data_IF_542340189205
#
_entry.id   IF_542340189205
#
_cell.length_a   1.000
_cell.length_b   1.000
_cell.length_c   1.000
_cell.angle_alpha   90.00
_cell.angle_beta   90.00
_cell.angle_gamma   90.00
#
_symmetry.space_group_name_H-M   'P 1'
#
loop_
_entity.id
_entity.type
_entity.pdbx_description
1 polymer ?
#
# COMPACT_ATOMS: atom_id res chain seq x y z
N UNK A 1 -8.07 -9.95 36.03
CA UNK A 1 -8.18 -8.28 35.82
C UNK A 1 -6.58 -8.01 35.49
N UNK A 2 -5.92 -7.25 34.52
CA UNK A 2 -4.61 -7.01 34.15
C UNK A 2 -4.47 -5.92 34.95
N UNK A 3 -3.01 -5.35 35.68
CA UNK A 3 -2.77 -4.93 36.60
C UNK A 3 -2.36 -3.21 36.08
N UNK A 4 -2.87 -2.69 36.64
CA UNK A 4 -3.06 -0.98 35.93
C UNK A 4 -1.46 -0.63 35.39
N UNK A 5 -0.34 -0.68 36.09
CA UNK A 5 0.79 -0.85 36.17
C UNK A 5 1.45 -1.18 34.61
N UNK A 6 0.58 -2.68 34.75
CA UNK A 6 1.27 -3.40 33.38
C UNK A 6 0.97 -2.81 32.28
N UNK A 7 -0.62 -2.05 32.16
CA UNK A 7 -0.83 -1.31 31.13
C UNK A 7 -0.66 0.17 30.84
N UNK A 8 0.37 0.74 31.97
CA UNK A 8 0.50 1.65 31.87
C UNK A 8 2.13 1.59 31.45
N UNK A 9 2.78 0.95 31.82
CA UNK A 9 3.95 0.48 30.96
C UNK A 9 4.03 -0.51 29.67
N UNK A 10 2.59 -1.05 29.26
CA UNK A 10 2.90 -1.57 27.83
C UNK A 10 2.50 0.05 26.60
N UNK A 11 1.71 1.32 27.49
CA UNK A 11 1.14 2.49 26.65
C UNK A 11 2.87 3.07 26.81
N UNK A 12 3.68 3.38 28.00
CA UNK A 12 5.02 3.58 27.82
C UNK A 12 5.87 3.12 26.77
N UNK A 13 5.61 1.89 26.69
CA UNK A 13 7.02 0.81 26.10
C UNK A 13 6.12 1.05 24.56
N UNK A 14 4.45 1.46 24.24
CA UNK A 14 4.01 1.69 22.69
C UNK A 14 4.78 2.59 21.87
N UNK A 15 5.15 3.44 22.37
CA UNK A 15 5.63 4.53 21.49
C UNK A 15 6.74 4.43 21.37
N UNK A 16 8.13 3.72 22.34
CA UNK A 16 9.78 3.65 21.45
C UNK A 16 9.84 2.27 20.85
N UNK A 17 8.68 1.19 20.91
CA UNK A 17 8.47 -0.11 20.39
C UNK A 17 8.41 0.79 19.10
N UNK A 18 7.30 1.60 18.55
CA UNK A 18 7.04 2.11 17.04
C UNK A 18 7.93 2.93 17.10
N UNK A 19 8.87 4.02 17.46
CA UNK A 19 10.17 4.14 16.88
C UNK A 19 11.16 3.35 16.26
N UNK A 20 11.29 2.13 17.32
CA UNK A 20 11.72 1.28 16.75
C UNK A 20 11.60 0.29 15.39
N UNK A 21 10.47 -0.05 15.38
CA UNK A 21 9.90 -0.74 14.04
C UNK A 21 10.51 0.44 13.00
N UNK A 22 9.69 1.72 12.98
CA UNK A 22 9.98 2.87 12.19
C UNK A 22 11.20 2.79 11.60
N UNK A 23 12.32 3.20 12.83
CA UNK A 23 13.71 3.47 12.28
C UNK A 23 14.81 1.94 11.96
N UNK A 24 14.42 0.84 12.62
CA UNK A 24 14.93 -0.78 11.77
C UNK A 24 13.84 -1.06 11.04
N UNK A 25 13.03 -1.14 10.56
CA UNK A 25 12.19 -2.09 9.67
C UNK A 25 11.50 -1.13 8.36
N UNK A 26 10.90 -0.16 8.77
CA UNK A 26 9.85 0.75 8.01
C UNK A 26 10.63 1.81 7.12
N UNK A 27 12.16 2.66 7.87
CA UNK A 27 12.19 3.45 7.02
C UNK A 27 13.86 2.71 6.17
N UNK A 28 14.04 1.77 6.18
CA UNK A 28 15.30 1.21 5.43
C UNK A 28 14.86 0.62 4.64
N UNK A 29 15.06 1.31 3.29
CA UNK A 29 15.10 0.63 1.79
C UNK A 29 15.72 -0.98 1.62
N UNK A 30 16.64 -1.56 2.05
CA UNK A 30 17.15 -2.44 2.40
C UNK A 30 15.72 -3.66 2.51
N UNK A 31 14.49 -3.37 3.46
CA UNK A 31 14.29 -4.21 3.78
C UNK A 31 13.00 -4.47 2.61
N UNK A 32 12.90 -3.65 1.29
CA UNK A 32 12.24 -3.52 0.27
C UNK A 32 12.62 -3.85 -1.17
N UNK A 33 14.09 -4.18 -0.98
CA UNK A 33 14.86 -4.97 -2.54
C UNK A 33 14.03 -5.92 -2.99
N UNK A 34 13.42 -6.34 -2.46
CA UNK A 34 12.58 -7.77 -3.11
C UNK A 34 11.60 -7.40 -3.97
N UNK A 35 10.74 -6.54 -3.58
CA UNK A 35 9.49 -6.32 -4.30
C UNK A 35 10.33 -5.26 -5.33
N UNK A 36 11.16 -4.77 -5.67
CA UNK A 36 11.56 -3.87 -6.67
C UNK A 36 12.78 -4.86 -7.35
N UNK A 37 13.29 -6.07 -7.09
CA UNK A 37 13.91 -6.83 -8.26
C UNK A 37 12.32 -7.86 -8.79
N UNK A 38 11.57 -7.90 -8.15
CA UNK A 38 10.58 -9.06 -9.09
C UNK A 38 10.10 -7.79 -10.01
N UNK A 39 10.23 -6.63 -9.96
CA UNK A 39 9.01 -5.73 -10.85
C UNK A 39 10.27 -5.22 -11.67
N UNK A 40 11.52 -5.30 -11.56
CA UNK A 40 12.93 -5.68 -12.65
C UNK A 40 12.79 -6.56 -13.82
N UNK A 41 12.41 -7.87 -13.08
CA UNK A 41 12.57 -8.90 -12.87
C UNK A 41 11.11 -9.00 -14.50
N UNK A 42 10.12 -8.67 -14.14
CA UNK A 42 8.41 -8.15 -14.84
C UNK A 42 8.88 -7.55 -15.60
N UNK A 43 9.44 -6.75 -15.64
CA UNK A 43 10.08 -5.90 -16.74
C UNK A 43 10.67 -6.43 -17.70
N UNK A 44 12.10 -7.02 -17.62
CA UNK A 44 12.73 -7.91 -18.72
C UNK A 44 11.79 -8.66 -19.35
N UNK A 45 10.73 -9.54 -18.31
CA UNK A 45 10.19 -10.62 -19.51
C UNK A 45 9.39 -10.27 -20.05
N UNK A 46 8.55 -8.71 -20.40
CA UNK A 46 7.34 -8.07 -20.94
C UNK A 46 8.37 -7.66 -22.02
N UNK A 47 9.85 -7.33 -21.97
CA UNK A 47 10.42 -6.38 -22.96
C UNK A 47 10.62 -7.32 -23.85
N UNK A 48 11.57 -9.16 -22.98
CA UNK A 48 12.01 -9.54 -24.33
C UNK A 48 10.92 -10.79 -24.92
N UNK A 49 9.47 -10.58 -24.13
CA UNK A 49 8.20 -10.91 -25.20
C UNK A 49 7.70 -10.37 -26.02
N UNK A 50 7.93 -9.06 -25.86
CA UNK A 50 7.51 -7.81 -26.32
C UNK A 50 8.40 -7.96 -28.06
N UNK A 51 9.74 -8.21 -27.76
CA UNK A 51 10.56 -8.46 -29.08
C UNK A 51 10.87 -9.75 -29.75
N UNK A 52 10.15 -10.81 -28.78
CA UNK A 52 9.81 -11.95 -29.57
C UNK A 52 8.43 -12.33 -29.90
N UNK A 53 7.87 -10.88 -30.31
CA UNK A 53 6.21 -11.16 -30.63
C UNK A 53 5.58 -12.49 -30.25
N UNK A 54 5.61 -12.87 -28.85
CA UNK A 54 5.17 -13.99 -28.31
C UNK A 54 3.60 -14.33 -28.35
N UNK A 55 2.83 -15.15 -28.58
CA UNK A 55 1.76 -15.79 -28.76
C UNK A 55 0.52 -15.18 -27.47
N UNK A 56 -0.49 -14.94 -27.82
CA UNK A 56 -1.18 -14.75 -26.43
C UNK A 56 -1.39 -15.95 -25.85
N UNK A 57 -1.35 -16.18 -24.19
CA UNK A 57 -1.42 -17.08 -22.94
C UNK A 57 -2.66 -18.03 -23.55
N UNK A 58 -2.17 -19.39 -22.90
CA UNK A 58 -3.36 -20.54 -22.99
C UNK A 58 -4.58 -19.47 -21.30
N UNK A 59 -5.74 -19.65 -21.82
CA UNK A 59 -6.90 -19.39 -21.15
C UNK A 59 -6.66 -20.02 -20.00
N UNK A 60 -6.35 -21.50 -19.92
CA UNK A 60 -5.94 -22.27 -18.61
C UNK A 60 -4.59 -21.62 -17.66
N UNK A 61 -3.25 -21.50 -17.86
CA UNK A 61 -2.20 -21.12 -17.39
C UNK A 61 -2.98 -19.22 -16.41
N UNK A 62 -4.09 -18.43 -17.38
CA UNK A 62 -4.92 -17.09 -17.12
C UNK A 62 -5.75 -17.95 -16.04
N UNK A 63 -6.42 -18.22 -16.18
CA UNK A 63 -6.93 -18.55 -15.16
C UNK A 63 -6.40 -19.18 -13.25
N UNK A 64 -5.36 -20.14 -13.85
CA UNK A 64 -4.60 -20.73 -12.73
C UNK A 64 -3.44 -19.45 -12.11
N UNK A 65 -2.67 -18.61 -13.20
CA UNK A 65 -2.40 -17.53 -12.34
C UNK A 65 -3.21 -16.49 -11.69
N UNK A 66 -4.43 -16.43 -11.80
CA UNK A 66 -5.39 -15.20 -11.38
C UNK A 66 -5.62 -15.88 -9.94
N UNK A 67 -6.17 -17.29 -9.46
CA UNK A 67 -6.09 -18.14 -8.44
C UNK A 67 -5.02 -17.62 -8.04
N UNK A 68 -3.72 -18.16 -8.19
CA UNK A 68 -2.60 -18.06 -7.29
C UNK A 68 -1.88 -16.68 -7.01
N UNK A 69 -2.71 -16.06 -7.72
CA UNK A 69 -2.34 -14.11 -7.61
C UNK A 69 -3.18 -14.01 -6.61
N UNK A 70 -4.29 -14.00 -6.72
CA UNK A 70 -5.48 -13.78 -5.43
C UNK A 70 -5.28 -14.15 -3.92
N UNK A 71 -4.94 -15.53 -4.30
CA UNK A 71 -4.06 -16.95 -2.90
C UNK A 71 -3.68 -16.28 -2.22
N UNK A 72 -2.63 -15.76 -3.24
CA UNK A 72 -1.27 -15.20 -2.52
C UNK A 72 -1.06 -14.07 -2.11
N UNK A 73 -2.16 -12.86 -2.21
CA UNK A 73 -2.61 -11.96 -2.12
C UNK A 73 -3.51 -11.98 -0.85
N UNK A 74 -4.80 -12.78 -1.03
CA UNK A 74 -5.06 -12.96 0.49
C UNK A 74 -4.56 -13.76 1.40
N UNK A 75 -3.65 -14.30 1.65
CA UNK A 75 -2.56 -15.04 2.08
C UNK A 75 -1.76 -14.26 2.48
N UNK A 76 -1.01 -13.55 1.94
CA UNK A 76 -0.49 -12.37 2.53
C UNK A 76 -0.74 -11.39 3.40
N UNK A 77 -1.99 -11.09 3.56
CA UNK A 77 -2.84 -9.96 4.33
C UNK A 77 -3.49 -10.74 5.43
N UNK A 78 -4.60 -11.88 5.16
CA UNK A 78 -5.53 -12.54 6.24
C UNK A 78 -4.32 -13.60 7.08
N UNK A 79 -3.31 -14.15 6.42
CA UNK A 79 -1.93 -14.87 7.49
C UNK A 79 -2.04 -15.07 8.73
N UNK A 80 -1.70 -13.61 9.30
CA UNK A 80 -1.48 -13.37 10.43
C UNK A 80 -2.91 -13.64 11.49
N UNK A 81 -4.04 -13.53 11.14
CA UNK A 81 -5.29 -14.09 11.92
C UNK A 81 -5.44 -14.73 12.95
N UNK A 82 -5.10 -14.11 14.19
CA UNK A 82 -5.28 -14.83 15.54
C UNK A 82 -3.98 -16.09 15.83
N UNK A 83 -3.37 -16.02 15.29
CA UNK A 83 -2.04 -16.97 15.44
C UNK A 83 -0.61 -16.44 16.46
N UNK A 84 -0.20 -17.15 17.09
CA UNK A 84 0.91 -16.54 18.01
C UNK A 84 2.06 -17.26 17.16
N UNK A 85 2.59 -16.09 16.29
CA UNK A 85 3.80 -16.98 15.82
C UNK A 85 5.35 -16.58 16.57
N UNK A 86 6.26 -17.95 16.23
CA UNK A 86 7.60 -18.08 16.98
C UNK A 86 8.00 -16.79 16.34
N UNK A 87 9.20 -16.37 16.44
CA UNK A 87 10.44 -15.45 16.06
C UNK A 87 10.58 -15.66 15.08
N UNK A 88 11.09 -16.54 14.69
CA UNK A 88 11.46 -17.66 13.11
C UNK A 88 10.24 -17.51 12.45
N UNK A 89 9.28 -17.65 12.85
CA UNK A 89 8.07 -18.11 11.96
C UNK A 89 7.80 -16.12 11.44
N UNK A 90 7.27 -15.46 12.31
CA UNK A 90 7.02 -14.16 12.15
C UNK A 90 8.40 -13.38 11.10
N UNK A 91 10.00 -13.81 11.47
CA UNK A 91 10.68 -13.11 10.41
C UNK A 91 10.58 -13.35 9.05
N UNK A 92 10.65 -15.02 8.50
CA UNK A 92 9.91 -15.51 7.45
C UNK A 92 8.76 -15.05 6.91
N UNK A 93 7.66 -15.40 7.53
CA UNK A 93 6.44 -14.39 7.18
C UNK A 93 6.46 -12.93 6.84
N UNK A 94 7.22 -11.77 7.38
CA UNK A 94 7.57 -10.39 7.24
C UNK A 94 8.34 -10.66 5.99
N UNK A 95 9.32 -11.25 5.52
CA UNK A 95 9.93 -11.50 4.39
C UNK A 95 8.97 -11.87 2.95
N UNK A 96 8.71 -12.62 3.46
CA UNK A 96 8.01 -13.59 2.37
C UNK A 96 6.51 -13.49 1.87
N UNK A 97 5.58 -12.76 3.12
CA UNK A 97 4.08 -12.04 2.73
C UNK A 97 4.31 -11.15 1.46
N UNK A 98 5.46 -9.84 1.64
CA UNK A 98 5.56 -8.88 0.30
C UNK A 98 6.28 -9.56 -0.48
N UNK A 99 7.08 -10.79 -0.81
CA UNK A 99 7.52 -10.91 -2.19
C UNK A 99 6.10 -11.51 -2.41
N UNK A 100 5.15 -12.56 -1.64
CA UNK A 100 4.03 -12.98 -2.09
C UNK A 100 3.04 -11.88 -3.00
N UNK A 101 3.11 -10.98 -1.80
CA UNK A 101 2.35 -9.77 -2.46
C UNK A 101 2.45 -9.26 -3.79
N UNK A 102 3.81 -8.69 -3.90
CA UNK A 102 4.53 -8.46 -5.24
C UNK A 102 4.43 -8.85 -6.32
N UNK A 103 4.63 -10.36 -6.42
CA UNK A 103 4.23 -11.44 -6.88
C UNK A 103 2.46 -11.89 -8.19
N UNK A 104 2.12 -11.35 -7.21
CA UNK A 104 0.74 -11.48 -7.29
C UNK A 104 0.19 -9.83 -8.36
N UNK A 105 0.68 -8.69 -7.83
CA UNK A 105 0.67 -7.65 -8.00
C UNK A 105 1.31 -7.79 -9.67
N UNK A 106 2.64 -8.57 -9.57
CA UNK A 106 3.54 -8.91 -10.67
C UNK A 106 2.52 -9.07 -12.23
N UNK A 107 1.63 -10.43 -11.40
CA UNK A 107 0.79 -11.03 -12.33
C UNK A 107 -0.94 -10.19 -12.81
N UNK A 108 -1.12 -9.39 -12.31
CA UNK A 108 -1.94 -8.33 -12.92
C UNK A 108 -1.50 -7.65 -13.68
N UNK A 109 -0.44 -6.97 -13.51
CA UNK A 109 0.36 -5.85 -14.30
C UNK A 109 0.96 -6.47 -15.73
N UNK A 110 1.25 -8.11 -15.61
CA UNK A 110 1.67 -8.92 -16.69
C UNK A 110 0.53 -9.00 -17.73
N UNK A 111 -1.13 -9.15 -17.47
CA UNK A 111 -1.96 -9.53 -17.90
C UNK A 111 -2.76 -8.39 -18.50
N UNK A 112 -2.36 -7.40 -17.69
CA UNK A 112 -2.99 -5.84 -18.21
C UNK A 112 -1.94 -5.54 -19.32
N UNK A 113 -0.58 -6.15 -19.32
CA UNK A 113 0.12 -5.43 -20.89
C UNK A 113 0.02 -6.26 -21.80
N UNK A 114 -0.29 -7.63 -21.55
CA UNK A 114 -0.39 -8.93 -22.83
C UNK A 114 -1.73 -8.56 -23.45
N UNK A 115 -2.48 -7.80 -22.67
CA UNK A 115 -4.39 -7.20 -23.23
C UNK A 115 -4.95 -8.58 -23.24
N UNK A 116 -4.88 -9.48 -22.22
CA UNK A 116 -5.84 -10.19 -21.84
C UNK A 116 -6.10 -10.13 -20.25
N UNK A 117 -6.33 -8.95 -20.15
CA UNK A 117 -6.76 -8.63 -18.70
C UNK A 117 -8.04 -8.10 -18.69
N UNK A 118 -9.04 -7.92 -19.74
CA UNK A 118 -10.02 -6.53 -20.12
C UNK A 118 -11.27 -6.19 -18.70
N UNK A 119 -11.38 -7.06 -18.31
CA UNK A 119 -12.14 -6.67 -17.03
C UNK A 119 -11.78 -5.54 -16.00
N UNK A 120 -10.49 -6.34 -16.01
CA UNK A 120 -8.85 -5.62 -15.01
C UNK A 120 -8.39 -4.20 -15.51
N UNK A 121 -8.19 -4.54 -16.50
CA UNK A 121 -7.55 -3.41 -17.55
C UNK A 121 -8.61 -2.14 -17.74
N UNK A 122 -10.22 -2.88 -17.61
CA UNK A 122 -11.22 -1.36 -18.04
C UNK A 122 -11.46 -0.79 -16.27
N UNK A 123 -11.31 -1.66 -15.19
CA UNK A 123 -11.39 -0.84 -13.86
C UNK A 123 -10.19 0.04 -14.34
N UNK A 124 -9.17 -0.28 -13.94
CA UNK A 124 -7.96 0.49 -13.98
C UNK A 124 -7.77 1.66 -14.79
N UNK A 125 -8.61 1.33 -16.18
CA UNK A 125 -8.06 2.91 -16.64
C UNK A 125 -9.44 3.58 -16.76
N UNK A 126 -10.18 3.38 -15.92
CA UNK A 126 -11.40 4.18 -15.58
C UNK A 126 -11.06 5.80 -14.90
N UNK A 127 -11.37 6.50 -15.74
CA UNK A 127 -11.36 8.14 -16.02
C UNK A 127 -11.20 8.57 -14.56
N UNK A 128 -12.09 8.22 -13.78
CA UNK A 128 -12.60 8.57 -12.51
C UNK A 128 -11.15 8.01 -11.15
N UNK A 129 -10.89 6.95 -11.61
CA UNK A 129 -9.05 6.85 -10.65
C UNK A 129 -8.14 7.81 -11.16
N UNK A 130 -7.82 8.84 -11.95
CA UNK A 130 -7.04 9.48 -12.41
C UNK A 130 -6.61 10.88 -11.13
N UNK A 131 -7.83 11.18 -10.86
CA UNK A 131 -8.41 12.45 -9.72
C UNK A 131 -7.78 11.42 -8.19
N UNK A 132 -8.74 10.73 -8.12
CA UNK A 132 -8.27 10.02 -7.02
C UNK A 132 -6.88 9.44 -6.52
N UNK A 133 -5.97 8.80 -7.83
CA UNK A 133 -4.93 8.60 -7.57
C UNK A 133 -3.89 9.82 -7.28
N UNK A 134 -4.05 10.83 -7.56
CA UNK A 134 -3.22 12.12 -6.91
C UNK A 134 -3.62 12.13 -5.65
N UNK A 135 -5.09 12.20 -5.41
CA UNK A 135 -5.58 12.61 -4.27
C UNK A 135 -5.29 11.27 -3.22
N UNK A 136 -4.52 10.15 -3.57
CA UNK A 136 -3.84 9.12 -2.32
C UNK A 136 -2.93 9.63 -1.94
N UNK A 137 -2.05 10.34 -3.07
CA UNK A 137 -0.59 10.72 -2.58
C UNK A 137 -1.01 12.12 -1.63
N UNK A 138 -1.68 13.09 -1.82
CA UNK A 138 -2.15 13.61 -1.13
C UNK A 138 -2.22 13.08 0.80
N UNK A 139 -2.99 12.22 0.49
CA UNK A 139 -4.15 11.36 1.56
C UNK A 139 -2.70 10.77 2.58
N UNK A 140 -1.96 10.16 1.43
CA UNK A 140 -0.79 9.25 1.84
C UNK A 140 0.33 10.00 3.06
N UNK A 141 0.68 11.54 2.36
CA UNK A 141 1.54 12.59 3.30
C UNK A 141 0.50 13.04 4.60
N UNK A 142 -0.79 13.48 4.44
CA UNK A 142 -1.27 13.61 5.15
C UNK A 142 -1.61 12.95 6.76
N UNK A 143 -2.07 11.78 5.93
CA UNK A 143 -2.24 10.54 7.42
C UNK A 143 -1.57 10.30 8.40
N UNK A 144 -0.50 10.23 8.33
CA UNK A 144 0.54 10.16 9.37
C UNK A 144 0.26 11.56 10.29
N UNK A 145 0.18 12.51 9.79
CA UNK A 145 -0.40 13.92 10.32
C UNK A 145 -1.54 13.60 11.27
N UNK A 146 -2.68 13.38 10.98
CA UNK A 146 -3.92 12.82 10.93
C UNK A 146 -3.81 11.62 12.34
N UNK A 147 -3.02 10.82 12.18
CA UNK A 147 -3.10 9.90 12.93
C UNK A 147 -2.26 10.13 14.23
N UNK A 148 -1.36 10.79 14.26
CA UNK A 148 -0.52 11.39 15.21
C UNK A 148 -1.19 12.54 16.11
N UNK A 149 -1.79 13.50 15.65
CA UNK A 149 -3.12 14.61 16.04
C UNK A 149 -4.34 13.59 16.56
N UNK A 150 -4.73 12.73 15.97
CA UNK A 150 -5.66 11.68 16.87
C UNK A 150 -5.08 10.87 18.10
N UNK A 151 -3.97 10.32 17.59
CA UNK A 151 -3.69 9.79 18.91
C UNK A 151 -3.23 10.25 20.13
N UNK A 152 -2.61 11.56 19.90
CA UNK A 152 -2.09 12.45 20.67
C UNK A 152 -2.89 13.03 21.39
N UNK A 153 -4.66 13.01 21.06
CA UNK A 153 -5.78 13.31 21.73
C UNK A 153 -5.94 12.76 22.32
N UNK A 154 -6.39 11.20 22.09
CA UNK A 154 -6.88 10.38 23.09
C UNK A 154 -6.36 10.37 24.49
N UNK A 155 -7.08 10.44 25.74
CA UNK A 155 -7.40 10.53 27.05
C UNK A 155 -7.87 9.41 27.75
N UNK A 156 -8.61 8.36 26.77
CA UNK A 156 -9.31 7.31 27.74
C UNK A 156 -9.24 6.26 26.54
N UNK A 157 -8.52 4.77 27.58
CA UNK A 157 -8.64 3.79 26.57
C UNK A 157 -9.80 3.46 25.48
N UNK A 158 -9.42 3.30 24.33
CA UNK A 158 -10.19 2.58 23.63
C UNK A 158 -10.38 1.16 23.60
N UNK A 159 -11.60 0.09 23.66
CA UNK A 159 -11.38 -1.34 24.05
C UNK A 159 -11.34 -1.96 22.48
N UNK A 160 -10.30 -3.07 22.63
CA UNK A 160 -10.33 -3.51 21.13
C UNK A 160 -11.47 -4.42 20.74
N UNK A 161 -12.82 -3.81 20.17
CA UNK A 161 -13.41 -4.28 19.09
C UNK A 161 -13.28 -4.62 17.64
N UNK A 162 -13.95 -5.53 17.15
CA UNK A 162 -13.82 -5.38 15.96
C UNK A 162 -14.49 -4.23 15.10
N UNK A 163 -15.80 -3.62 16.19
CA UNK A 163 -16.54 -2.56 15.21
C UNK A 163 -15.71 -1.52 15.47
N UNK A 164 -15.39 -1.09 16.68
CA UNK A 164 -14.31 -0.20 17.30
C UNK A 164 -13.35 0.14 16.00
N UNK A 165 -12.20 -0.92 15.98
CA UNK A 165 -11.61 -0.65 14.71
C UNK A 165 -12.13 -0.47 13.27
N UNK A 166 -12.89 -0.85 12.70
CA UNK A 166 -13.26 -0.85 11.34
C UNK A 166 -13.96 0.77 11.31
N UNK A 167 -14.47 1.10 12.46
CA UNK A 167 -15.42 2.46 12.62
C UNK A 167 -13.85 3.65 12.77
N UNK A 168 -13.26 3.43 13.59
CA UNK A 168 -12.11 4.11 13.77
C UNK A 168 -11.03 4.03 12.58
N UNK A 169 -10.93 3.18 11.81
CA UNK A 169 -10.03 3.31 9.89
C UNK A 169 -10.77 4.01 9.40
N UNK A 170 -12.35 4.04 9.21
CA UNK A 170 -13.26 4.57 8.21
C UNK A 170 -13.40 6.00 8.84
N UNK A 171 -13.19 6.32 10.02
CA UNK A 171 -12.83 7.85 10.37
C UNK A 171 -11.55 8.75 9.97
N UNK A 172 -10.59 7.63 10.64
CA UNK A 172 -9.22 8.55 10.01
C UNK A 172 -8.68 8.37 8.10
N UNK A 173 -9.50 7.33 8.15
CA UNK A 173 -9.16 7.35 6.15
C UNK A 173 -10.55 8.64 6.13
N UNK A 174 -11.26 8.82 6.17
CA UNK A 174 -12.29 9.55 5.77
C UNK A 174 -11.91 11.34 6.10
N UNK A 175 -11.40 11.34 7.48
CA UNK A 175 -10.49 12.32 7.83
C UNK A 175 -9.01 13.00 6.81
N UNK A 176 -8.45 11.78 6.81
CA UNK A 176 -7.33 11.84 5.76
C UNK A 176 -7.50 12.26 4.08
N UNK A 177 -8.48 11.67 3.74
CA UNK A 177 -8.46 12.01 2.47
C UNK A 177 -9.33 13.50 2.49
N UNK A 178 -10.29 13.98 3.12
CA UNK A 178 -10.73 15.50 3.25
C UNK A 178 -9.26 16.26 3.65
N UNK A 179 -8.36 16.10 4.68
CA UNK A 179 -7.88 17.40 4.56
C UNK A 179 -6.88 16.79 3.55
N UNK A 180 -6.43 15.96 2.52
CA UNK A 180 -5.73 15.50 1.55
C UNK A 180 -6.54 16.32 0.14
N UNK A 181 -7.48 16.87 0.03
CA UNK A 181 -8.52 17.62 -0.66
C UNK A 181 -8.05 18.81 -0.06
N UNK A 182 -8.20 19.57 0.60
CA UNK A 182 -8.07 20.63 0.86
C UNK A 182 -6.48 21.11 0.75
N UNK A 183 -5.85 20.42 1.27
CA UNK A 183 -4.09 20.07 0.37
C UNK A 183 -3.60 20.03 -1.01
N UNK A 184 -4.07 19.38 -1.62
CA UNK A 184 -4.71 19.21 -2.89
C UNK A 184 -4.52 20.87 -3.60
N UNK A 185 -5.94 20.86 -3.14
CA UNK A 185 -6.64 22.50 -3.83
C UNK A 185 -5.35 23.22 -3.30
N UNK A 186 -4.80 23.73 -2.30
CA UNK A 186 -4.11 24.63 -1.79
C UNK A 186 -2.52 24.36 -2.23
N UNK A 187 -1.97 23.39 -2.50
CA UNK A 187 -0.50 23.59 -3.10
C UNK A 187 -0.22 22.67 -4.35
N UNK A 188 -1.41 21.48 -4.96
CA UNK A 188 -1.23 21.32 -6.65
C UNK A 188 -1.51 22.30 -7.61
N UNK A 189 -2.74 23.06 -6.95
CA UNK A 189 -3.78 23.85 -8.05
C UNK A 189 -2.68 25.19 -8.29
N UNK A 190 -1.70 25.63 -7.57
CA UNK A 190 -1.07 26.89 -7.85
C UNK A 190 0.22 26.19 -8.31
N UNK A 191 0.74 25.00 -7.86
CA UNK A 191 1.87 24.33 -8.09
C UNK A 191 2.08 23.87 -10.35
N UNK A 192 0.86 23.03 -10.34
CA UNK A 192 0.41 22.96 -11.85
C UNK A 192 0.21 24.05 -12.58
N UNK A 193 -0.43 25.78 -12.04
CA UNK A 193 -0.50 26.38 -13.07
C UNK A 193 0.76 27.00 -12.82
N UNK A 194 1.76 27.25 -11.87
CA UNK A 194 3.25 27.88 -12.29
C UNK A 194 3.83 26.91 -13.07
N UNK A 195 3.96 25.83 -13.16
CA UNK A 195 4.30 25.01 -14.21
C UNK A 195 4.21 25.17 -15.19
N UNK A 196 2.83 25.24 -16.00
CA UNK A 196 2.35 25.68 -16.98
C UNK A 196 2.87 27.24 -17.89
N UNK A 197 2.96 28.36 -16.74
CA UNK A 197 3.25 29.68 -17.08
C UNK A 197 5.14 29.28 -17.15
N UNK A 198 5.69 28.34 -16.10
CA UNK A 198 6.82 28.29 -16.62
C UNK A 198 7.17 27.45 -17.81
N UNK A 199 6.90 26.49 -18.14
CA UNK A 199 6.99 25.89 -19.38
C UNK A 199 6.30 26.49 -20.77
N UNK A 200 5.80 27.17 -20.94
CA UNK A 200 5.41 28.41 -21.80
C UNK A 200 5.93 29.43 -22.45
N UNK A 201 6.91 29.93 -20.64
CA UNK A 201 7.83 30.92 -20.90
C UNK A 201 8.90 30.43 -21.59
N UNK A 202 9.73 29.30 -21.55
CA UNK A 202 10.71 28.46 -22.08
C UNK A 202 11.08 28.13 -23.42
N UNK A 203 9.59 28.10 -24.07
CA UNK A 203 9.22 27.47 -25.04
C UNK A 203 8.84 28.32 -26.32
N UNK A 204 9.12 30.10 -25.97
CA UNK A 204 8.84 31.55 -26.77
C UNK A 204 10.69 32.40 -26.25
#
# INVERSE_FOLDING_TARGET
MGNIADFAEDLQNFLPSLMNFFNKIYTKPYTRIEAYLVGVLLAYIIYKRKENNSPKLNTKILGIGWILASGAALACQFGLYHQKLSLVTASFYNALSRLGFSLGLCWVIFVCVIGQGDAVNSILSWKPLIPLSRLTYCAYLVHPVVMTAYFGSIRALIEFNHINVIMLYLGILFLSYVAALVTSILFESPVIRLERLLRNRFSS
#
